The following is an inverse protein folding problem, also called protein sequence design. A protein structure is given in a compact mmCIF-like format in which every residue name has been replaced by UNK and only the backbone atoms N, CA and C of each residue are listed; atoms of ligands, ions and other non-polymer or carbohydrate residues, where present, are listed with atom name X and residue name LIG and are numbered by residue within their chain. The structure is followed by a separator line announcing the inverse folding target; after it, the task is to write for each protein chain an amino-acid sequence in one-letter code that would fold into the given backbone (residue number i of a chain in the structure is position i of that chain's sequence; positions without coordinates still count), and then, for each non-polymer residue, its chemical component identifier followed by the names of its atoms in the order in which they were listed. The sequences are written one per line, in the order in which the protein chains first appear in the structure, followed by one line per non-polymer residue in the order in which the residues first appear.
data_IF_094722233373
#
_entry.id   IF_094722233373
#
_cell.length_a   1.000
_cell.length_b   1.000
_cell.length_c   1.000
_cell.angle_alpha   90.00
_cell.angle_beta   90.00
_cell.angle_gamma   90.00
#
_symmetry.space_group_name_H-M   'P 1'
#
loop_
_entity.id
_entity.type
_entity.pdbx_description
1 polymer ?
#
# COMPACT_ATOMS: atom_id res chain seq x y z
N UNK A 1 -29.05 9.23 14.79
CA UNK A 1 -29.20 7.42 14.61
C UNK A 1 -28.23 7.82 13.09
N UNK A 2 -26.80 7.42 13.58
CA UNK A 2 -26.01 7.58 12.26
C UNK A 2 -25.47 6.04 12.00
N UNK A 3 -26.02 6.46 10.81
CA UNK A 3 -25.46 5.24 9.37
C UNK A 3 -24.38 4.88 9.52
N UNK A 4 -24.06 3.35 9.87
CA UNK A 4 -22.61 3.07 9.53
C UNK A 4 -22.59 2.80 8.09
N UNK A 5 -22.16 4.09 7.91
CA UNK A 5 -21.33 3.33 6.07
C UNK A 5 -20.53 1.99 6.32
N UNK A 6 -21.07 0.85 5.82
CA UNK A 6 -20.37 0.07 5.34
C UNK A 6 -19.33 -0.08 4.22
N UNK A 7 -18.02 0.05 4.96
CA UNK A 7 -17.30 0.29 3.53
C UNK A 7 -16.84 -1.08 3.61
N UNK A 8 -17.67 -1.78 2.20
CA UNK A 8 -17.21 -3.49 1.81
C UNK A 8 -15.58 -3.52 1.89
N UNK A 9 -14.41 -3.10 1.53
CA UNK A 9 -13.03 -3.38 1.61
C UNK A 9 -12.86 -3.94 3.09
N UNK A 10 -13.84 -3.62 4.36
CA UNK A 10 -13.05 -4.46 5.37
C UNK A 10 -13.57 -5.68 5.65
N UNK A 11 -14.82 -6.04 4.83
CA UNK A 11 -14.84 -7.47 4.77
C UNK A 11 -13.81 -7.99 3.66
N UNK A 12 -13.52 -7.91 2.69
CA UNK A 12 -12.41 -8.05 1.95
C UNK A 12 -11.22 -8.31 2.60
N UNK A 13 -10.66 -7.21 3.34
CA UNK A 13 -9.25 -7.43 4.09
C UNK A 13 -9.41 -8.38 4.62
N UNK A 14 -10.36 -8.81 5.86
CA UNK A 14 -10.40 -9.48 7.21
C UNK A 14 -10.75 -11.32 6.67
N UNK A 15 -11.22 -11.35 5.38
CA UNK A 15 -11.40 -12.80 4.59
C UNK A 15 -10.01 -12.84 4.16
N UNK A 16 -8.85 -12.35 3.90
CA UNK A 16 -7.89 -12.48 2.82
C UNK A 16 -7.06 -13.46 3.88
N UNK A 17 -6.20 -14.32 3.66
CA UNK A 17 -5.71 -15.63 3.71
C UNK A 17 -4.21 -14.99 4.17
N UNK A 18 -3.83 -14.03 4.89
CA UNK A 18 -2.29 -13.28 5.01
C UNK A 18 -2.61 -13.07 7.08
N UNK A 19 -0.99 -13.27 7.39
CA UNK A 19 -0.71 -13.12 8.57
C UNK A 19 -1.67 -11.87 9.18
N UNK A 20 -2.08 -11.91 10.73
CA UNK A 20 -3.22 -10.56 11.03
C UNK A 20 -2.31 -9.30 10.97
N UNK A 21 -0.74 -9.65 11.06
CA UNK A 21 0.06 -8.34 11.38
C UNK A 21 -0.09 -7.51 9.77
N UNK A 22 -0.42 -8.17 8.88
CA UNK A 22 -0.46 -7.54 7.39
C UNK A 22 -1.64 -6.68 6.91
N UNK A 23 -2.78 -7.40 7.90
CA UNK A 23 -4.40 -6.88 7.57
C UNK A 23 -3.96 -5.83 8.50
N UNK A 24 -3.45 -5.60 9.47
CA UNK A 24 -3.56 -4.72 10.71
C UNK A 24 -2.62 -3.44 10.19
N UNK A 25 -1.54 -3.81 8.84
CA UNK A 25 -0.61 -3.17 8.45
C UNK A 25 -1.75 -2.20 7.37
N UNK A 26 -2.32 -2.78 6.61
CA UNK A 26 -3.55 -2.39 5.55
C UNK A 26 -4.15 -1.86 6.38
N UNK A 27 -5.10 -2.32 7.47
CA UNK A 27 -6.16 -1.31 8.06
C UNK A 27 -5.17 0.19 8.47
N UNK A 28 -4.02 0.35 9.11
CA UNK A 28 -3.01 1.58 9.21
C UNK A 28 -2.74 2.41 8.45
N UNK A 29 -2.74 1.70 7.24
CA UNK A 29 -2.24 2.32 5.61
C UNK A 29 -3.99 3.12 5.64
N UNK A 30 -5.00 2.71 5.15
CA UNK A 30 -6.03 3.24 4.75
C UNK A 30 -6.67 4.43 5.92
N UNK A 31 -6.25 4.02 6.88
CA UNK A 31 -6.65 4.87 8.36
C UNK A 31 -5.53 6.51 7.59
N UNK A 32 -4.23 6.23 7.53
CA UNK A 32 -3.84 7.30 7.00
C UNK A 32 -2.45 7.51 8.37
N UNK A 33 -2.77 6.25 8.93
CA UNK A 33 -2.12 6.90 10.50
C UNK A 33 -0.92 5.50 10.18
N UNK A 34 -0.39 5.57 9.56
CA UNK A 34 0.96 4.33 9.13
C UNK A 34 2.43 5.56 9.59
N UNK A 35 3.24 4.83 10.63
CA UNK A 35 4.48 5.63 10.97
C UNK A 35 5.15 6.36 9.42
N UNK A 36 5.40 7.02 9.03
CA UNK A 36 6.30 7.36 7.79
C UNK A 36 6.94 8.55 7.88
N UNK A 37 8.31 8.42 7.71
CA UNK A 37 9.66 9.62 8.42
C UNK A 37 9.17 11.14 7.80
N UNK A 38 8.01 11.38 6.95
CA UNK A 38 7.30 12.53 6.72
C UNK A 38 6.84 12.99 8.02
N UNK A 39 5.66 11.91 8.47
CA UNK A 39 5.02 11.68 9.40
C UNK A 39 5.58 12.28 11.09
N UNK A 40 6.77 11.29 11.46
CA UNK A 40 7.26 11.52 12.25
C UNK A 40 8.20 13.11 12.17
N UNK A 41 8.93 13.54 11.35
CA UNK A 41 9.72 14.11 10.59
C UNK A 41 8.64 15.39 11.84
N UNK A 42 7.13 15.62 11.01
CA UNK A 42 5.99 16.26 10.85
C UNK A 42 5.57 16.55 12.87
N UNK A 43 6.43 15.55 13.66
CA UNK A 43 5.92 15.83 14.86
C UNK A 43 6.96 16.16 15.80
N UNK A 44 8.15 16.88 15.16
CA UNK A 44 9.43 17.34 15.47
C UNK A 44 10.24 16.13 16.00
N UNK A 45 10.06 15.14 15.77
CA UNK A 45 11.30 13.77 16.13
C UNK A 45 12.50 14.37 14.88
N UNK A 46 13.62 14.16 15.52
CA UNK A 46 14.84 14.53 15.02
C UNK A 46 15.14 13.36 14.18
N UNK A 47 14.51 13.18 13.14
CA UNK A 47 14.85 12.47 12.09
C UNK A 47 14.74 12.57 10.57
N UNK A 48 15.49 12.44 9.44
CA UNK A 48 15.17 13.12 8.43
C UNK A 48 13.97 12.37 7.74
N UNK A 49 13.21 13.05 6.77
CA UNK A 49 12.09 12.88 5.95
C UNK A 49 12.29 11.93 5.03
N UNK A 50 13.45 11.56 4.65
CA UNK A 50 14.23 11.35 3.35
C UNK A 50 13.61 9.71 3.35
N UNK A 51 13.45 8.87 2.69
CA UNK A 51 12.77 7.66 2.31
C UNK A 51 14.62 6.62 2.25
N UNK A 52 14.49 5.71 3.79
CA UNK A 52 15.74 4.93 3.63
C UNK A 52 16.47 4.39 2.91
N UNK A 53 15.43 3.70 1.93
CA UNK A 53 15.92 3.00 1.17
C UNK A 53 16.21 3.51 -0.38
N UNK A 54 15.80 4.79 -0.95
CA UNK A 54 16.33 5.39 -1.84
C UNK A 54 17.14 6.75 -1.75
N UNK A 55 17.51 7.18 -0.55
CA UNK A 55 17.98 8.87 -0.03
C UNK A 55 17.37 9.71 -0.85
N UNK A 56 16.36 10.27 -1.47
CA UNK A 56 15.91 11.20 -2.72
C UNK A 56 14.34 11.04 -2.60
N UNK A 57 13.76 10.60 -2.18
CA UNK A 57 12.63 10.92 -1.99
C UNK A 57 11.96 10.75 -0.75
N UNK A 58 11.00 12.01 -0.62
CA UNK A 58 10.57 11.69 0.91
C UNK A 58 9.76 10.78 1.10
N UNK A 59 9.75 9.48 2.46
CA UNK A 59 9.04 8.70 2.92
C UNK A 59 7.73 8.82 3.32
N UNK A 60 7.02 8.67 2.48
CA UNK A 60 5.28 9.20 3.21
C UNK A 60 4.49 7.77 2.03
N UNK A 61 3.36 7.20 2.44
CA UNK A 61 3.03 6.20 2.02
C UNK A 61 3.12 5.71 0.86
N UNK A 62 2.41 7.11 -0.35
CA UNK A 62 2.98 6.69 -1.80
C UNK A 62 4.18 6.62 -2.20
N UNK A 63 5.67 6.75 -1.68
CA UNK A 63 6.71 6.64 -2.16
C UNK A 63 7.18 5.46 -1.94
N UNK A 64 6.79 5.18 -0.23
CA UNK A 64 7.88 3.81 0.20
C UNK A 64 7.06 2.49 -0.87
N UNK A 65 5.29 2.83 -0.40
CA UNK A 65 4.46 1.50 -1.85
C UNK A 65 4.93 1.45 -2.65
N UNK A 66 4.72 2.63 -3.42
CA UNK A 66 4.75 2.85 -4.98
C UNK A 66 5.73 3.52 -5.95
N UNK A 67 6.58 4.43 -5.35
CA UNK A 67 7.22 5.54 -6.25
C UNK A 67 8.70 4.90 -5.53
N UNK A 68 9.05 4.53 -4.58
CA UNK A 68 10.26 4.44 -4.44
C UNK A 68 10.76 3.10 -5.42
N UNK A 69 11.86 3.62 -5.61
CA UNK A 69 12.94 2.50 -6.89
C UNK A 69 12.77 1.52 -6.04
N UNK A 70 13.12 0.92 -5.44
CA UNK A 70 12.56 -0.73 -4.86
C UNK A 70 11.25 -1.13 -4.77
N UNK A 71 10.38 -0.63 -4.45
CA UNK A 71 8.84 -0.29 -4.47
C UNK A 71 8.70 -0.60 -6.08
N UNK A 72 8.83 0.10 -6.94
CA UNK A 72 8.71 -0.12 -8.38
C UNK A 72 9.22 -1.29 -8.90
N UNK A 73 10.61 -1.70 -8.56
CA UNK A 73 11.09 -2.96 -9.19
C UNK A 73 10.43 -4.16 -8.55
N UNK A 74 10.20 -4.26 -7.24
CA UNK A 74 9.12 -4.96 -6.72
C UNK A 74 7.76 -5.29 -7.33
N UNK A 75 7.05 -4.12 -8.11
CA UNK A 75 5.52 -4.23 -8.72
C UNK A 75 6.04 -4.93 -9.73
N UNK A 76 7.41 -4.20 -10.54
CA UNK A 76 7.27 -4.48 -11.98
C UNK A 76 7.39 -6.15 -12.49
N UNK A 77 7.98 -6.73 -11.36
CA UNK A 77 8.32 -7.95 -10.96
C UNK A 77 6.99 -8.90 -10.97
N UNK A 78 5.94 -8.32 -10.31
CA UNK A 78 4.86 -9.08 -10.15
C UNK A 78 4.17 -8.50 -11.17
N UNK A 79 4.15 -7.25 -12.50
CA UNK A 79 3.47 -7.60 -13.75
C UNK A 79 1.89 -6.37 -13.16
N UNK A 80 2.95 -5.20 -12.20
CA UNK A 80 2.02 -4.44 -11.55
C UNK A 80 1.86 -3.13 -11.94
N UNK A 81 3.22 -2.71 -12.24
CA UNK A 81 3.84 -1.85 -12.39
C UNK A 81 2.87 -0.67 -13.37
N UNK A 82 2.42 -1.22 -14.19
CA UNK A 82 1.39 -0.02 -15.28
C UNK A 82 0.48 0.00 -14.36
N UNK A 83 -0.27 -0.58 -13.53
CA UNK A 83 -2.02 -0.52 -13.12
C UNK A 83 -1.37 0.39 -11.66
N UNK A 84 -0.05 0.04 -11.17
CA UNK A 84 0.10 1.21 -10.18
C UNK A 84 0.36 2.58 -10.41
N UNK A 85 0.73 2.49 -11.80
CA UNK A 85 1.88 3.64 -12.23
C UNK A 85 0.15 4.92 -12.28
N UNK A 86 -0.68 4.29 -12.99
CA UNK A 86 -1.91 4.93 -13.12
C UNK A 86 -2.49 5.49 -12.42
N UNK A 87 -3.10 3.81 -11.71
CA UNK A 87 -3.62 4.79 -10.27
C UNK A 87 -2.41 5.93 -9.08
N UNK A 88 -1.39 5.66 -9.61
CA UNK A 88 -0.63 7.22 -8.49
C UNK A 88 -0.97 8.18 -9.32
N UNK A 89 -1.42 8.50 -11.12
CA UNK A 89 -1.80 9.88 -11.36
C UNK A 89 -3.14 10.54 -10.70
N UNK A 90 -3.37 9.11 -9.98
CA UNK A 90 -5.35 10.01 -9.35
C UNK A 90 -5.09 10.15 -7.91
N UNK A 91 -4.27 9.07 -7.19
CA UNK A 91 -3.89 9.27 -5.61
C UNK A 91 -2.77 10.33 -5.39
N UNK A 92 -2.84 11.16 -5.04
CA UNK A 92 -1.34 11.94 -4.45
C UNK A 92 -0.81 11.59 -2.66
N UNK A 93 -2.11 10.83 -2.11
CA UNK A 93 -1.64 10.10 -0.73
C UNK A 93 -0.92 8.66 -0.71
N UNK A 94 -1.41 7.88 -2.11
CA UNK A 94 -0.54 6.36 -2.04
C UNK A 94 -2.05 5.66 -0.74
N UNK A 95 -2.59 5.99 0.24
CA UNK A 95 -3.86 5.10 0.72
C UNK A 95 -4.93 4.32 -0.25
N UNK A 96 -5.53 5.20 -1.00
CA UNK A 96 -6.23 4.93 -2.14
C UNK A 96 -5.79 3.93 -3.77
N UNK A 97 -4.52 4.28 -3.41
CA UNK A 97 -3.53 3.26 -4.60
C UNK A 97 -3.89 2.02 -3.82
N UNK A 98 -3.46 1.58 -2.66
CA UNK A 98 -3.61 0.73 -2.29
C UNK A 98 -4.99 -0.64 -1.74
N UNK A 99 -6.21 0.52 -1.39
CA UNK A 99 -7.46 0.55 -1.19
C UNK A 99 -7.72 -0.06 -3.09
N UNK A 100 -7.68 0.75 -4.35
CA UNK A 100 -7.81 0.30 -5.36
C UNK A 100 -7.33 -1.20 -5.44
N UNK A 101 -6.43 -1.30 -5.49
CA UNK A 101 -5.54 -2.39 -5.90
C UNK A 101 -6.05 -3.59 -5.22
N UNK A 102 -6.27 -3.63 -3.76
CA UNK A 102 -6.73 -4.62 -2.78
C UNK A 102 -8.60 -4.95 -4.06
N UNK A 103 -8.96 -4.21 -4.32
CA UNK A 103 -10.26 -3.86 -4.20
C UNK A 103 -10.83 -4.47 -5.81
N UNK A 104 -9.94 -4.45 -6.98
CA UNK A 104 -9.77 -4.61 -7.95
C UNK A 104 -10.86 -5.57 -8.56
N UNK A 105 -11.38 -6.20 -9.56
CA UNK A 105 -12.41 -7.42 -9.81
C UNK A 105 -11.30 -8.79 -10.29
N UNK A 106 -12.14 -9.60 -10.15
CA UNK A 106 -11.21 -10.81 -10.42
C UNK A 106 -11.16 -11.24 -12.25
N UNK A 107 -11.67 -10.53 -12.63
CA UNK A 107 -11.09 -10.67 -14.12
C UNK A 107 -9.75 -9.85 -14.39
N UNK A 108 -9.37 -8.53 -13.55
CA UNK A 108 -8.15 -7.94 -14.12
C UNK A 108 -6.76 -8.66 -13.25
N UNK A 109 -7.69 -9.63 -11.94
CA UNK A 109 -6.82 -10.49 -11.32
C UNK A 109 -5.93 -11.79 -12.09
N UNK A 110 -6.93 -12.22 -12.66
CA UNK A 110 -7.16 -13.45 -13.32
C UNK A 110 -6.18 -13.23 -14.75
N UNK A 111 -5.75 -12.30 -15.57
CA UNK A 111 -4.97 -11.26 -16.09
C UNK A 111 -3.47 -11.64 -15.92
N UNK A 112 -3.55 -11.74 -14.74
CA UNK A 112 -2.03 -11.84 -14.20
C UNK A 112 -1.32 -13.17 -13.83
N UNK A 113 -2.09 -14.31 -13.98
CA UNK A 113 -1.81 -15.58 -14.37
C UNK A 113 -1.44 -16.29 -12.43
N UNK A 114 -2.15 -14.67 -11.92
CA UNK A 114 -1.54 -15.89 -10.27
C UNK A 114 -2.69 -16.08 -9.32
N UNK A 115 -2.52 -16.98 -8.55
CA UNK A 115 -3.40 -17.28 -7.48
C UNK A 115 -3.18 -16.81 -6.62
N UNK A 116 -4.50 -15.97 -5.85
CA UNK A 116 -4.26 -15.42 -4.27
C UNK A 116 -3.44 -13.93 -4.61
N UNK A 117 -4.04 -13.21 -5.59
CA UNK A 117 -3.11 -11.88 -5.98
C UNK A 117 -3.32 -11.04 -4.95
N UNK A 118 -4.25 -10.76 -4.35
CA UNK A 118 -4.77 -9.83 -3.15
C UNK A 118 -4.31 -10.39 -2.42
N UNK A 119 -3.74 -11.57 -1.65
CA UNK A 119 -2.98 -11.56 -0.72
C UNK A 119 -1.66 -11.48 -0.97
N UNK A 120 -0.83 -11.69 -2.40
CA UNK A 120 0.48 -11.47 -2.98
C UNK A 120 0.53 -9.48 -2.86
N UNK A 121 -0.78 -8.79 -3.13
CA UNK A 121 -0.49 -7.51 -3.09
C UNK A 121 -0.73 -7.37 -1.74
N UNK A 122 -1.52 -7.67 -0.74
CA UNK A 122 -1.52 -7.38 0.63
C UNK A 122 0.13 -7.35 1.38
N UNK A 123 0.83 -8.59 1.10
CA UNK A 123 1.79 -9.35 1.50
C UNK A 123 3.35 -8.29 1.18
N UNK A 124 3.12 -7.92 -0.07
CA UNK A 124 4.13 -7.61 -0.64
C UNK A 124 3.82 -5.70 -0.18
N UNK A 125 3.11 -5.52 0.32
CA UNK A 125 2.65 -3.69 0.64
C UNK A 125 3.32 -3.80 2.01
N UNK A 126 2.94 -4.86 2.63
CA UNK A 126 3.41 -4.80 4.06
C UNK A 126 5.26 -5.49 4.03
N UNK A 127 5.55 -5.85 3.25
CA UNK A 127 6.85 -6.09 2.94
C UNK A 127 7.60 -5.11 2.85
N UNK A 128 7.48 -4.21 1.79
CA UNK A 128 7.97 -2.60 1.32
C UNK A 128 8.06 -1.73 2.25
N UNK A 129 6.90 -2.17 3.55
CA UNK A 129 6.81 -1.08 4.61
C UNK A 129 8.02 -1.67 5.22
N UNK A 130 7.96 -2.90 6.13
CA UNK A 130 8.66 -3.60 6.84
C UNK A 130 10.20 -3.42 6.51
N UNK A 131 10.45 -3.32 5.74
CA UNK A 131 11.85 -3.33 4.74
C UNK A 131 12.43 -2.50 4.90
N UNK A 132 11.82 -1.05 4.88
CA UNK A 132 12.27 -0.12 4.98
C UNK A 132 13.19 0.39 6.09
#
# INVERSE_FOLDING_TARGET
MGRTNFNPIWCKIWKLSCPAKVKFFIWRTLHGTLPCRVTLANRHMKVSPLCPCCASGLEDTKHMLFQCQKAKEVWRRLGLDEIIAQACEVDRAGEAVLEFLLLMPDQDLSIMGFQNTREMIAITSWYLWWER
#
